data_IF_974947377840
#
_entry.id   IF_974947377840
#
_cell.length_a   1.000
_cell.length_b   1.000
_cell.length_c   1.000
_cell.angle_alpha   90.00
_cell.angle_beta   90.00
_cell.angle_gamma   90.00
#
_symmetry.space_group_name_H-M   'P 1'
#
loop_
_entity.id
_entity.type
_entity.pdbx_description
1 polymer ?
#
# COMPACT_ATOMS: atom_id res chain seq x y z
N UNK A 1 23.66 -4.58 67.77
CA UNK A 1 22.81 -3.68 67.53
C UNK A 1 23.10 -2.70 66.71
N UNK A 2 24.06 -1.91 65.97
CA UNK A 2 24.18 -1.14 65.29
C UNK A 2 23.65 -1.55 63.99
N UNK A 3 24.85 -2.79 63.34
CA UNK A 3 24.61 -3.89 62.45
C UNK A 3 22.71 -3.90 61.51
N UNK A 4 22.35 -4.22 62.34
CA UNK A 4 21.10 -4.45 62.24
C UNK A 4 20.00 -3.35 61.78
N UNK A 5 20.37 -2.11 62.18
CA UNK A 5 19.61 -1.07 62.52
C UNK A 5 20.12 -0.23 61.19
N UNK A 6 21.43 -0.79 60.62
CA UNK A 6 22.22 -0.30 59.24
C UNK A 6 21.70 -1.26 57.90
N UNK A 7 21.52 -2.36 58.26
CA UNK A 7 20.74 -2.87 56.93
C UNK A 7 19.45 -2.68 57.69
N UNK A 8 18.40 -2.62 58.17
CA UNK A 8 17.50 -1.52 58.25
C UNK A 8 16.74 -1.05 57.09
N UNK A 9 17.88 0.46 57.59
CA UNK A 9 17.78 1.67 56.61
C UNK A 9 17.94 1.76 55.61
N UNK A 10 18.87 0.70 54.98
CA UNK A 10 19.15 0.30 53.61
C UNK A 10 18.48 -0.64 52.37
N UNK A 11 17.74 -1.32 53.84
CA UNK A 11 16.41 -2.25 52.65
C UNK A 11 14.93 -0.81 52.53
N UNK A 12 15.01 -0.24 53.98
CA UNK A 12 13.98 0.38 53.67
C UNK A 12 14.34 1.56 52.67
N UNK A 13 15.55 2.28 52.26
CA UNK A 13 15.98 2.96 51.08
C UNK A 13 15.83 2.85 50.09
N UNK A 14 16.07 1.26 49.62
CA UNK A 14 16.30 0.60 48.24
C UNK A 14 14.56 0.65 48.05
N UNK A 15 13.56 -0.10 49.15
CA UNK A 15 12.08 0.04 48.23
C UNK A 15 11.54 1.52 48.21
N UNK A 16 12.06 2.86 49.25
CA UNK A 16 11.81 3.95 48.88
C UNK A 16 11.89 4.76 47.72
N UNK A 17 13.42 4.48 46.94
CA UNK A 17 13.39 4.18 45.62
C UNK A 17 12.87 3.86 44.70
N UNK A 18 12.72 2.69 44.82
CA UNK A 18 12.20 1.36 43.65
C UNK A 18 10.50 2.48 43.50
N UNK A 19 9.72 2.79 44.91
CA UNK A 19 8.59 3.52 44.74
C UNK A 19 8.98 4.61 43.98
N UNK A 20 9.41 5.44 44.38
CA UNK A 20 9.66 6.63 43.45
C UNK A 20 9.65 6.26 42.19
N UNK A 21 11.10 5.53 41.52
CA UNK A 21 11.06 5.07 40.09
C UNK A 21 10.11 4.26 39.33
N UNK A 22 9.14 3.86 40.37
CA UNK A 22 7.78 3.47 39.95
C UNK A 22 6.76 4.39 39.47
N UNK A 23 7.07 5.51 40.31
CA UNK A 23 5.51 6.42 39.81
C UNK A 23 6.00 7.19 38.36
N UNK A 24 7.30 7.57 38.48
CA UNK A 24 7.82 7.99 36.89
C UNK A 24 7.73 7.11 36.27
N UNK A 25 7.77 5.84 35.86
CA UNK A 25 7.78 4.89 35.26
C UNK A 25 6.12 5.05 34.34
N UNK A 26 5.28 5.37 35.07
CA UNK A 26 4.04 4.82 34.93
C UNK A 26 3.27 6.39 34.40
N UNK A 27 4.27 7.14 33.48
CA UNK A 27 3.93 8.16 32.72
C UNK A 27 4.09 8.04 31.21
N UNK A 28 4.46 7.24 30.76
CA UNK A 28 4.86 6.64 29.48
C UNK A 28 3.97 6.66 28.67
N UNK A 29 2.90 5.94 28.97
CA UNK A 29 1.94 5.99 28.12
C UNK A 29 1.00 7.19 27.52
N UNK A 30 1.73 8.31 27.02
CA UNK A 30 0.63 9.45 26.50
C UNK A 30 0.21 9.10 24.93
N UNK A 31 -0.21 8.06 24.95
CA UNK A 31 -0.80 8.21 23.74
C UNK A 31 -1.45 8.87 23.34
N UNK A 32 -1.50 10.45 22.22
CA UNK A 32 -1.64 11.10 21.91
C UNK A 32 -3.20 11.19 21.80
N UNK A 33 -3.70 12.33 22.14
CA UNK A 33 -5.18 12.63 21.46
C UNK A 33 -5.26 12.07 19.95
N UNK A 34 -6.13 11.29 19.47
CA UNK A 34 -6.35 10.82 18.73
C UNK A 34 -7.24 11.65 17.70
N UNK A 35 -7.04 12.15 16.94
CA UNK A 35 -7.58 13.13 16.04
C UNK A 35 -8.03 13.21 14.82
N UNK A 36 -9.62 12.70 14.19
CA UNK A 36 -10.07 12.72 12.79
C UNK A 36 -8.65 13.29 11.69
N UNK A 37 -9.08 12.81 10.50
CA UNK A 37 -7.94 13.10 9.71
C UNK A 37 -8.82 13.52 8.00
N UNK A 38 -8.77 13.96 7.57
CA UNK A 38 -8.99 14.20 6.42
C UNK A 38 -8.55 13.01 5.31
N UNK A 39 -9.18 11.91 4.64
CA UNK A 39 -9.61 10.82 3.99
C UNK A 39 -7.92 11.27 2.75
N UNK A 40 -8.43 12.17 1.86
CA UNK A 40 -8.03 12.42 0.95
C UNK A 40 -7.11 14.19 1.25
N UNK A 41 -6.18 14.32 0.38
CA UNK A 41 -5.39 15.34 0.18
C UNK A 41 -6.68 16.26 -1.04
N UNK A 42 -6.24 17.65 -1.28
CA UNK A 42 -6.99 18.22 -2.33
C UNK A 42 -6.83 17.54 -3.63
N UNK A 43 -5.60 17.31 -4.12
CA UNK A 43 -5.63 17.36 -5.65
C UNK A 43 -6.06 15.53 -5.53
N UNK A 44 -5.92 14.68 -4.17
CA UNK A 44 -6.91 13.47 -4.44
C UNK A 44 -8.07 13.47 -4.20
N UNK A 45 -8.67 14.17 -3.63
CA UNK A 45 -10.08 14.25 -4.06
C UNK A 45 -10.59 14.85 -5.69
N UNK A 46 -9.50 15.93 -6.25
CA UNK A 46 -9.87 16.46 -7.42
C UNK A 46 -10.15 15.10 -7.94
N UNK A 47 -8.80 14.68 -8.60
CA UNK A 47 -8.64 13.48 -8.93
C UNK A 47 -9.97 11.98 -8.97
N UNK A 48 -10.18 11.83 -7.54
CA UNK A 48 -11.28 11.33 -7.22
C UNK A 48 -12.81 11.49 -7.79
N UNK A 49 -13.48 12.98 -8.29
CA UNK A 49 -14.68 13.62 -8.54
C UNK A 49 -14.18 12.79 -10.21
N UNK A 50 -13.09 13.52 -10.30
CA UNK A 50 -12.54 12.82 -12.10
C UNK A 50 -12.91 11.38 -12.63
N UNK A 51 -12.39 10.88 -11.78
CA UNK A 51 -12.04 9.51 -11.93
C UNK A 51 -14.13 9.24 -11.89
N UNK A 52 -14.85 9.77 -11.08
CA UNK A 52 -16.09 8.94 -10.45
C UNK A 52 -16.65 9.09 -12.11
N UNK A 53 -16.65 10.44 -12.36
CA UNK A 53 -17.11 11.51 -13.63
C UNK A 53 -16.94 10.25 -14.85
N UNK A 54 -15.86 10.05 -15.01
CA UNK A 54 -15.95 9.19 -16.63
C UNK A 54 -15.71 7.84 -15.86
N UNK A 55 -15.73 7.13 -15.37
CA UNK A 55 -16.21 5.93 -14.73
C UNK A 55 -17.06 5.59 -13.92
N UNK A 56 -18.41 5.72 -14.20
CA UNK A 56 -19.22 5.87 -13.54
C UNK A 56 -20.03 4.58 -12.56
N UNK A 57 -19.77 3.47 -14.19
CA UNK A 57 -19.88 1.89 -14.01
C UNK A 57 -18.84 1.31 -13.13
N UNK A 58 -17.46 1.84 -12.88
CA UNK A 58 -16.38 1.20 -12.39
C UNK A 58 -16.27 1.52 -11.01
N UNK A 59 -16.25 0.55 -9.92
CA UNK A 59 -15.61 1.10 -8.53
C UNK A 59 -14.62 1.30 -7.81
N UNK A 60 -14.30 2.78 -7.72
CA UNK A 60 -12.88 3.06 -6.90
C UNK A 60 -12.51 2.82 -5.70
N UNK A 61 -11.77 2.14 -5.31
CA UNK A 61 -11.63 2.28 -3.86
C UNK A 61 -10.23 3.28 -3.60
N UNK A 62 -10.46 3.66 -2.83
CA UNK A 62 -9.35 5.18 -2.11
C UNK A 62 -8.57 4.42 -1.41
N UNK A 63 -7.10 4.58 -0.67
CA UNK A 63 -5.93 4.49 0.05
C UNK A 63 -6.17 2.76 0.31
N UNK A 64 -6.07 2.12 -1.22
CA UNK A 64 -5.86 0.43 -0.92
C UNK A 64 -4.12 0.10 -0.02
N UNK A 65 -4.32 -1.07 0.80
CA UNK A 65 -3.16 -1.56 1.42
C UNK A 65 -2.35 -2.52 0.18
N UNK A 66 -1.59 -2.40 -0.06
CA UNK A 66 -0.96 -3.27 -0.69
C UNK A 66 -0.84 -4.82 -0.40
N UNK A 67 -1.10 -5.23 1.03
CA UNK A 67 -1.11 -6.37 1.18
C UNK A 67 -2.78 -7.13 1.31
N UNK A 68 -3.68 -6.23 0.37
CA UNK A 68 -5.07 -6.42 0.05
C UNK A 68 -4.85 -6.85 -1.80
N UNK A 69 -3.39 -6.25 -2.61
CA UNK A 69 -3.36 -6.20 -3.72
C UNK A 69 -2.55 -7.91 -4.08
N UNK A 70 -1.50 -7.82 -2.76
CA UNK A 70 -0.47 -8.79 -2.90
C UNK A 70 -0.41 -10.00 -2.30
N UNK A 71 -0.03 -11.22 -3.33
CA UNK A 71 0.22 -12.33 -1.72
C UNK A 71 1.30 -12.58 -2.25
N UNK A 72 2.38 -13.19 -1.00
CA UNK A 72 3.09 -13.60 -1.00
C UNK A 72 3.14 -14.94 -0.55
N UNK A 73 4.29 -15.82 -0.64
CA UNK A 73 4.87 -17.08 0.41
C UNK A 73 5.76 -16.64 1.37
N UNK A 74 6.78 -16.05 1.03
CA UNK A 74 7.82 -15.74 1.78
C UNK A 74 7.57 -13.86 3.03
N UNK A 75 7.28 -14.32 4.24
CA UNK A 75 7.20 -13.50 5.06
C UNK A 75 7.99 -11.89 5.09
N UNK A 76 9.22 -12.60 4.68
CA UNK A 76 10.27 -11.68 4.34
C UNK A 76 9.97 -10.46 3.29
N UNK A 77 9.33 -11.03 2.54
CA UNK A 77 8.64 -10.44 1.13
C UNK A 77 7.78 -9.55 1.40
N UNK A 78 6.28 -9.92 2.13
CA UNK A 78 5.67 -9.51 2.61
C UNK A 78 5.96 -8.13 3.42
N UNK A 79 6.68 -7.89 4.31
CA UNK A 79 7.51 -7.16 5.47
C UNK A 79 7.94 -5.66 4.22
N UNK A 80 8.82 -6.00 3.11
CA UNK A 80 8.53 -5.08 2.11
C UNK A 80 7.65 -4.19 1.83
N UNK A 81 6.27 -4.48 1.47
CA UNK A 81 5.27 -3.68 1.05
C UNK A 81 4.02 -3.74 2.37
N UNK A 82 4.00 -4.18 3.24
CA UNK A 82 3.11 -3.96 4.36
C UNK A 82 2.74 -2.95 4.42
N UNK A 83 3.56 -2.11 4.47
CA UNK A 83 3.25 -0.47 4.88
C UNK A 83 3.30 0.45 4.05
N UNK A 84 2.95 -0.02 2.64
CA UNK A 84 2.58 0.83 1.18
C UNK A 84 1.08 0.48 1.17
N UNK A 85 1.04 2.15 0.36
CA UNK A 85 -0.93 1.86 -0.11
C UNK A 85 -0.78 2.68 -1.42
N UNK A 86 -2.09 1.89 -2.19
CA UNK A 86 -2.43 2.49 -3.04
C UNK A 86 -3.10 3.68 -3.12
N UNK A 87 -3.03 4.80 -4.04
CA UNK A 87 -3.79 6.28 -4.04
C UNK A 87 -5.12 5.85 -4.12
N UNK A 88 -5.33 5.25 -5.69
CA UNK A 88 -6.59 4.69 -5.70
C UNK A 88 -6.30 3.18 -6.77
N UNK A 89 -8.04 2.52 -6.75
CA UNK A 89 -7.81 0.88 -7.21
C UNK A 89 -9.06 1.32 -8.16
N UNK A 90 -8.74 1.53 -9.23
CA UNK A 90 -10.03 1.17 -9.91
C UNK A 90 -10.82 -0.28 -10.28
N UNK A 91 -11.62 -0.99 -10.39
CA UNK A 91 -12.38 -1.96 -10.22
C UNK A 91 -13.49 -1.66 -10.93
N UNK A 92 -13.53 -3.07 -11.34
CA UNK A 92 -14.99 -3.19 -12.64
C UNK A 92 -16.32 -3.97 -11.51
N UNK A 93 -17.29 -4.27 -12.92
CA UNK A 93 -18.49 -4.70 -12.43
C UNK A 93 -18.44 -6.01 -11.92
N UNK A 94 -17.28 -6.50 -12.16
CA UNK A 94 -17.18 -7.86 -11.38
C UNK A 94 -16.34 -8.09 -10.20
N UNK A 95 -15.94 -6.77 -9.28
CA UNK A 95 -14.99 -6.59 -8.52
C UNK A 95 -13.88 -6.51 -8.71
N UNK A 96 -12.96 -7.31 -10.19
CA UNK A 96 -11.69 -7.17 -10.80
C UNK A 96 -10.62 -6.07 -10.34
N UNK A 97 -9.93 -5.61 -10.09
CA UNK A 97 -9.03 -4.72 -10.67
C UNK A 97 -8.48 -4.28 -12.02
N UNK A 98 -9.03 -3.68 -12.07
CA UNK A 98 -8.59 -2.96 -13.73
C UNK A 98 -7.18 -2.34 -13.55
N UNK A 99 -6.84 -1.15 -12.76
CA UNK A 99 -6.26 -0.55 -12.72
C UNK A 99 -5.67 0.26 -11.90
N UNK A 100 -4.34 0.16 -11.29
CA UNK A 100 -3.89 1.33 -10.23
C UNK A 100 -3.69 2.49 -10.78
N UNK A 101 -4.29 3.67 -9.82
CA UNK A 101 -3.59 5.12 -10.15
C UNK A 101 -2.73 5.25 -8.61
N UNK A 102 -1.68 5.75 -9.19
CA UNK A 102 -0.83 6.45 -7.89
C UNK A 102 -0.23 7.97 -8.54
N UNK A 103 -0.48 8.86 -7.46
CA UNK A 103 -0.40 10.15 -7.40
C UNK A 103 0.70 10.72 -6.86
N UNK A 104 1.26 10.47 -7.58
CA UNK A 104 3.14 11.71 -6.96
C UNK A 104 2.23 12.90 -6.53
N UNK A 105 3.31 13.46 -5.56
CA UNK A 105 3.32 15.41 -5.39
C UNK A 105 4.02 15.41 -5.94
N UNK A 106 4.49 16.63 -6.71
CA UNK A 106 6.18 17.18 -6.95
C UNK A 106 6.95 17.72 -5.88
N UNK A 107 6.21 18.33 -5.52
CA UNK A 107 6.81 18.77 -3.71
C UNK A 107 8.12 18.04 -3.18
N UNK A 108 7.71 16.75 -3.20
CA UNK A 108 8.81 15.65 -2.53
C UNK A 108 9.75 14.45 -3.30
N UNK A 109 10.78 15.68 -3.33
CA UNK A 109 11.68 14.64 -4.11
C UNK A 109 12.08 13.18 -3.80
N UNK A 110 12.47 13.21 -2.69
CA UNK A 110 12.68 12.01 -1.80
C UNK A 110 11.60 10.77 -2.06
N UNK A 111 10.62 10.38 -2.81
CA UNK A 111 9.77 9.96 -2.87
C UNK A 111 10.06 9.06 -4.37
N UNK A 112 10.56 9.19 -5.11
CA UNK A 112 10.63 9.05 -6.71
C UNK A 112 11.17 7.71 -6.51
N UNK A 113 12.46 7.23 -5.78
CA UNK A 113 12.89 5.53 -5.71
C UNK A 113 11.96 5.01 -5.40
N UNK A 114 11.21 5.15 -4.03
CA UNK A 114 9.94 4.45 -3.03
C UNK A 114 8.74 4.18 -4.17
N UNK A 115 8.43 5.19 -4.96
CA UNK A 115 7.77 5.20 -6.09
C UNK A 115 8.02 4.20 -7.47
N UNK A 116 9.50 4.22 -7.50
CA UNK A 116 9.45 3.45 -8.76
C UNK A 116 9.49 1.65 -8.12
N UNK A 117 9.99 1.47 -6.73
CA UNK A 117 9.86 0.76 -6.56
C UNK A 117 8.34 -0.34 -6.17
N UNK A 118 7.25 0.46 -5.92
CA UNK A 118 5.83 0.32 -6.06
C UNK A 118 5.19 -0.35 -6.78
N UNK A 119 5.65 0.73 -7.87
CA UNK A 119 5.22 0.24 -9.66
C UNK A 119 5.85 -1.00 -10.33
N UNK A 120 7.36 -1.32 -9.65
CA UNK A 120 8.00 -2.60 -9.65
C UNK A 120 7.12 -3.65 -9.37
N UNK A 121 7.19 -3.74 -8.37
CA UNK A 121 6.22 -4.58 -7.27
C UNK A 121 4.81 -4.86 -7.96
N UNK A 122 3.96 -3.65 -8.27
CA UNK A 122 2.41 -3.99 -8.80
C UNK A 122 3.14 -4.78 -10.19
N UNK A 123 3.53 -3.96 -10.90
CA UNK A 123 3.99 -4.56 -12.13
C UNK A 123 4.35 -6.21 -12.40
N UNK A 124 5.38 -6.76 -11.40
CA UNK A 124 5.43 -8.09 -11.12
C UNK A 124 4.51 -8.94 -11.19
N UNK A 125 3.21 -8.35 -10.03
CA UNK A 125 2.36 -8.85 -9.98
C UNK A 125 1.29 -9.23 -11.13
N UNK A 126 1.20 -8.43 -12.31
CA UNK A 126 0.72 -8.41 -13.15
C UNK A 126 -0.95 -7.68 -13.50
N UNK A 127 -0.55 -6.54 -12.70
CA UNK A 127 -1.20 -5.06 -12.32
C UNK A 127 -0.86 -3.59 -12.78
N UNK A 128 -1.26 -3.54 -14.19
CA UNK A 128 -1.39 -2.41 -14.73
C UNK A 128 -1.64 -1.00 -13.69
N UNK A 129 0.08 -0.46 -13.97
CA UNK A 129 -0.21 1.17 -13.00
C UNK A 129 -0.25 2.35 -14.11
N UNK A 130 -1.02 3.74 -13.62
CA UNK A 130 -0.96 4.75 -13.91
C UNK A 130 -0.58 5.33 -13.09
N UNK A 131 0.61 6.26 -13.75
CA UNK A 131 1.16 7.32 -12.26
C UNK A 131 0.92 8.89 -13.10
N UNK A 132 0.35 9.88 -12.29
CA UNK A 132 0.29 10.88 -12.57
C UNK A 132 1.11 11.96 -11.73
N UNK A 133 1.85 13.01 -12.61
CA UNK A 133 2.73 13.40 -11.72
C UNK A 133 2.16 14.81 -11.18
N UNK A 134 0.63 14.94 -11.61
CA UNK A 134 0.28 16.10 -10.99
C UNK A 134 -1.37 16.10 -11.29
N UNK A 135 -2.19 16.83 -11.22
CA UNK A 135 -3.75 16.41 -11.00
C UNK A 135 -4.02 16.24 -12.27
N UNK A 136 -4.43 15.11 -12.48
CA UNK A 136 -4.71 14.61 -13.93
C UNK A 136 -5.92 15.14 -14.66
N UNK A 137 -5.91 15.60 -15.77
CA UNK A 137 -7.11 16.28 -16.92
C UNK A 137 -7.76 15.21 -17.03
N UNK A 138 -9.32 15.44 -17.31
CA UNK A 138 -10.07 14.88 -17.92
C UNK A 138 -9.79 14.17 -18.83
N UNK A 139 -9.01 14.50 -19.73
CA UNK A 139 -8.63 14.50 -21.39
C UNK A 139 -7.09 13.05 -21.00
N UNK A 140 -6.68 13.39 -20.46
CA UNK A 140 -5.65 12.40 -20.51
C UNK A 140 -6.33 11.21 -19.37
N UNK A 141 -7.32 10.98 -18.00
CA UNK A 141 -7.66 10.06 -17.79
C UNK A 141 -8.79 8.84 -18.68
N UNK A 142 -9.18 9.82 -20.05
CA UNK A 142 -10.16 9.49 -20.88
C UNK A 142 -9.56 8.67 -21.82
N UNK A 143 -8.16 8.92 -21.94
CA UNK A 143 -7.36 8.32 -23.40
C UNK A 143 -6.64 7.18 -22.70
N UNK A 144 -6.38 7.36 -21.28
CA UNK A 144 -5.41 5.60 -20.66
C UNK A 144 -6.87 4.44 -20.75
N UNK A 145 -7.99 5.13 -20.21
CA UNK A 145 -8.94 3.56 -19.94
C UNK A 145 -9.46 3.76 -21.46
N UNK A 146 -9.61 4.51 -22.49
CA UNK A 146 -9.97 4.15 -24.12
C UNK A 146 -9.22 3.33 -24.32
N UNK A 147 -8.25 3.94 -24.06
CA UNK A 147 -6.98 2.84 -25.19
C UNK A 147 -7.22 0.89 -24.81
N UNK A 148 -7.66 0.58 -23.25
CA UNK A 148 -7.66 -0.06 -22.84
C UNK A 148 -9.01 -0.95 -23.05
N UNK A 149 -10.05 0.18 -23.09
CA UNK A 149 -11.64 -0.83 -23.64
C UNK A 149 -11.33 -1.16 -25.30
N UNK A 150 -10.33 -0.76 -26.19
CA UNK A 150 -9.79 -1.18 -27.37
C UNK A 150 -9.08 -2.81 -26.81
N UNK A 151 -7.81 -2.60 -26.08
CA UNK A 151 -7.34 -3.83 -25.98
C UNK A 151 -7.87 -5.02 -25.41
N UNK A 152 -8.59 -4.66 -24.64
CA UNK A 152 -9.61 -5.82 -23.82
C UNK A 152 -10.22 -6.57 -24.63
N UNK A 153 -10.95 -5.47 -25.24
CA UNK A 153 -11.87 -6.27 -26.27
C UNK A 153 -11.23 -7.03 -27.53
N UNK A 154 -10.33 -6.98 -28.06
CA UNK A 154 -9.37 -7.65 -28.81
C UNK A 154 -9.26 -8.91 -28.19
N UNK A 155 -8.57 -8.71 -26.81
CA UNK A 155 -7.99 -10.14 -26.00
C UNK A 155 -9.62 -10.75 -25.89
N UNK A 156 -10.80 -10.19 -25.22
CA UNK A 156 -11.66 -11.04 -25.25
C UNK A 156 -12.11 -12.18 -26.38
N UNK A 157 -12.28 -10.83 -27.91
CA UNK A 157 -12.72 -11.90 -28.72
C UNK A 157 -12.15 -13.03 -29.21
N UNK A 158 -10.49 -12.84 -28.72
CA UNK A 158 -9.68 -14.33 -28.83
C UNK A 158 -9.49 -14.99 -27.36
N UNK A 159 -10.45 -14.81 -27.13
CA UNK A 159 -10.27 -15.68 -25.22
C UNK A 159 -11.92 -16.41 -25.32
N UNK A 160 -12.76 -16.28 -26.36
CA UNK A 160 -13.94 -16.80 -26.20
C UNK A 160 -14.05 -18.36 -26.78
N UNK A 161 -12.72 -18.46 -27.65
CA UNK A 161 -12.63 -20.37 -27.20
C UNK A 161 -12.15 -21.32 -26.36
N UNK A 162 -11.47 -20.60 -24.56
CA UNK A 162 -11.28 -21.17 -24.29
C UNK A 162 -11.90 -20.57 -22.79
N UNK A 163 -12.88 -21.98 -22.53
CA UNK A 163 -14.05 -22.15 -21.19
C UNK A 163 -12.81 -21.99 -19.90
N UNK A 164 -13.04 -21.43 -19.10
CA UNK A 164 -12.25 -21.43 -17.42
C UNK A 164 -11.31 -22.84 -16.81
N UNK A 165 -10.22 -21.80 -16.45
CA UNK A 165 -9.20 -22.05 -14.97
C UNK A 165 -8.21 -21.30 -14.83
N UNK A 166 -9.51 -20.46 -13.44
CA UNK A 166 -8.34 -19.31 -13.04
C UNK A 166 -6.78 -19.81 -12.80
N UNK A 167 -6.23 -18.92 -13.71
CA UNK A 167 -4.60 -18.75 -14.34
C UNK A 167 -4.31 -17.80 -13.10
N UNK A 168 -4.29 -18.01 -11.89
CA UNK A 168 -3.53 -16.86 -10.65
C UNK A 168 -1.62 -16.67 -10.58
N UNK A 169 -1.43 -17.12 -11.50
CA UNK A 169 0.21 -17.50 -12.03
C UNK A 169 0.37 -16.45 -13.50
N UNK A 170 1.38 -15.32 -14.01
CA UNK A 170 1.99 -15.25 -14.68
C UNK A 170 2.81 -16.07 -15.03
N UNK A 171 2.81 -16.42 -16.62
CA UNK A 171 3.44 -17.53 -17.08
C UNK A 171 5.31 -16.46 -17.33
N UNK A 172 6.05 -16.78 -16.21
CA UNK A 172 6.98 -16.34 -16.36
C UNK A 172 8.20 -17.63 -16.92
N UNK A 173 7.86 -16.95 -18.37
CA UNK A 173 8.39 -17.50 -19.53
C UNK A 173 10.06 -17.98 -18.72
N UNK A 174 10.16 -19.17 -18.29
CA UNK A 174 11.69 -19.94 -18.42
C UNK A 174 12.87 -19.68 -19.07
N UNK A 175 13.62 -18.23 -19.40
CA UNK A 175 14.89 -18.94 -20.18
C UNK A 175 15.71 -20.06 -19.68
N UNK A 176 15.79 -20.79 -20.21
CA UNK A 176 16.68 -21.83 -19.61
C UNK A 176 18.35 -21.37 -20.31
N UNK A 177 19.14 -20.25 -19.05
CA UNK A 177 20.46 -20.47 -19.37
C UNK A 177 20.91 -21.64 -19.19
N UNK A 178 21.83 -22.36 -20.04
CA UNK A 178 22.35 -23.63 -20.52
C UNK A 178 23.28 -23.35 -19.88
N UNK A 179 24.33 -23.73 -18.76
CA UNK A 179 25.31 -23.69 -18.45
C UNK A 179 26.01 -25.61 -18.63
N UNK A 180 26.87 -24.38 -19.64
CA UNK A 180 27.89 -25.46 -20.62
C UNK A 180 29.32 -25.20 -19.43
N UNK A 181 29.69 -26.19 -18.70
CA UNK A 181 30.81 -26.59 -17.78
C UNK A 181 30.53 -27.41 -17.45
#
# INVERSE_FOLDING_TARGET
>A
MMMYIFIGSLILLCVLFMAWRSLENSTRQQDSALKQRAIFNINQQITYTRLKEILPQSTILAHVSFDALLTTKYSRTRHKYRNMVADFVVLDQSHQVTAIIALDDPMVLKRRQNAQYQDALLAMAGYRVIRYEDVPEYYQLRQDFLIEKFAYNQLDTSLEGHTKKYSFYPVLGRKKIRILG
#
